data_IF_448092744851
#
_entry.id   IF_448092744851
#
_cell.length_a   1.000
_cell.length_b   1.000
_cell.length_c   1.000
_cell.angle_alpha   90.00
_cell.angle_beta   90.00
_cell.angle_gamma   90.00
#
_symmetry.space_group_name_H-M   'P 1'
#
loop_
_entity.id
_entity.type
_entity.pdbx_description
1 polymer ?
#
# COMPACT_ATOMS: atom_id res chain seq x y z
N UNK A 1 -13.29 16.32 -6.84
CA UNK A 1 -11.99 16.46 -7.62
C UNK A 1 -11.97 15.45 -8.52
N UNK A 2 -12.21 15.54 -9.34
CA UNK A 2 -12.24 14.12 -10.18
C UNK A 2 -11.24 14.27 -11.69
N UNK A 3 -11.03 15.79 -11.63
CA UNK A 3 -10.15 16.41 -13.25
C UNK A 3 -8.56 16.64 -12.78
N UNK A 4 -7.79 15.90 -13.31
CA UNK A 4 -6.52 16.21 -13.26
C UNK A 4 -5.58 17.93 -12.70
N UNK A 5 -6.76 19.01 -13.18
CA UNK A 5 -6.47 20.43 -13.13
C UNK A 5 -6.87 20.60 -11.48
N UNK A 6 -8.13 19.27 -10.65
CA UNK A 6 -8.07 20.21 -9.74
C UNK A 6 -6.88 20.11 -8.68
N UNK A 7 -6.21 19.03 -8.72
CA UNK A 7 -5.45 18.80 -7.77
C UNK A 7 -4.40 19.92 -7.71
N UNK A 8 -4.11 20.72 -8.93
CA UNK A 8 -3.23 22.01 -9.16
C UNK A 8 -4.03 23.18 -8.47
N UNK A 9 -5.42 23.10 -8.88
CA UNK A 9 -6.16 24.17 -8.19
C UNK A 9 -6.31 24.38 -6.91
N UNK A 10 -6.52 23.16 -6.12
CA UNK A 10 -6.88 23.21 -4.92
C UNK A 10 -5.51 23.02 -4.23
N UNK A 11 -4.63 22.76 -4.14
CA UNK A 11 -3.25 23.58 -4.49
C UNK A 11 -2.98 24.51 -4.23
N UNK A 12 -3.59 25.54 -4.68
CA UNK A 12 -3.34 26.59 -4.50
C UNK A 12 -4.68 27.41 -3.97
N UNK A 13 -5.67 26.75 -3.88
CA UNK A 13 -6.95 27.17 -3.15
C UNK A 13 -6.78 26.63 -1.34
N UNK A 14 -5.95 27.34 -0.81
CA UNK A 14 -5.85 27.31 0.61
C UNK A 14 -7.10 27.76 1.83
N UNK A 15 -7.63 28.36 0.91
CA UNK A 15 -8.77 29.27 2.22
C UNK A 15 -10.00 29.69 1.21
N UNK A 16 -11.55 29.18 1.51
CA UNK A 16 -12.30 29.56 0.94
C UNK A 16 -13.49 29.68 2.36
N UNK A 17 -14.12 31.30 1.98
CA UNK A 17 -14.93 31.80 2.54
C UNK A 17 -14.25 31.74 4.08
N UNK A 18 -13.25 32.34 4.43
CA UNK A 18 -12.45 32.15 5.92
C UNK A 18 -12.27 30.58 6.36
N UNK A 19 -12.16 29.47 5.50
CA UNK A 19 -12.18 28.17 6.08
C UNK A 19 -11.37 27.44 5.36
N UNK A 20 -10.43 27.06 5.87
CA UNK A 20 -9.09 26.14 5.59
C UNK A 20 -9.42 24.81 5.04
N UNK A 21 -8.94 24.28 3.30
CA UNK A 21 -9.59 23.87 2.71
C UNK A 21 -8.14 21.92 3.18
N UNK A 22 -9.17 20.97 4.00
CA UNK A 22 -8.15 19.98 4.56
C UNK A 22 -8.37 18.53 3.23
N UNK A 23 -7.19 17.82 2.77
CA UNK A 23 -7.52 16.48 1.96
C UNK A 23 -7.68 15.56 3.11
N UNK A 24 -8.52 14.81 2.91
CA UNK A 24 -9.00 13.77 3.59
C UNK A 24 -7.83 12.59 3.63
N UNK A 25 -7.00 12.67 2.24
CA UNK A 25 -5.84 11.54 2.47
C UNK A 25 -5.18 11.88 2.71
N UNK A 26 -4.78 12.92 3.13
CA UNK A 26 -3.52 13.78 3.84
C UNK A 26 -3.62 13.42 5.08
N UNK A 27 -2.53 13.41 6.02
CA UNK A 27 -2.04 13.33 7.49
C UNK A 27 -2.92 14.77 8.01
N UNK A 28 -3.21 14.56 9.16
CA UNK A 28 -3.49 15.73 10.05
C UNK A 28 -5.18 16.31 9.93
N UNK A 29 -5.75 15.36 9.10
CA UNK A 29 -7.42 15.37 9.45
C UNK A 29 -8.06 15.39 10.98
N UNK A 30 -8.76 16.49 11.09
CA UNK A 30 -8.91 16.55 12.47
C UNK A 30 -10.12 16.20 12.55
N UNK A 31 -10.95 15.23 13.07
CA UNK A 31 -12.93 15.34 13.20
C UNK A 31 -12.64 15.85 14.68
N UNK A 32 -14.62 16.20 14.68
CA UNK A 32 -14.32 16.54 15.92
C UNK A 32 -14.80 15.22 17.07
N UNK A 33 -14.47 15.25 17.77
CA UNK A 33 -14.89 14.17 18.35
C UNK A 33 -14.90 14.30 19.94
N UNK A 34 -15.66 13.56 20.74
CA UNK A 34 -16.34 13.51 22.05
C UNK A 34 -15.34 13.30 22.84
N UNK A 35 -15.75 13.11 23.83
CA UNK A 35 -14.78 12.99 25.29
C UNK A 35 -14.36 11.56 25.40
N UNK A 36 -15.58 10.76 25.51
CA UNK A 36 -15.31 9.34 25.57
C UNK A 36 -15.15 8.63 24.18
N UNK A 37 -15.11 8.76 23.32
CA UNK A 37 -14.26 8.74 21.90
C UNK A 37 -12.53 8.81 21.81
N UNK A 38 -12.31 9.83 22.42
CA UNK A 38 -10.82 10.42 22.99
C UNK A 38 -10.07 9.33 24.03
N UNK A 39 -11.35 9.07 24.91
CA UNK A 39 -10.21 7.77 25.82
C UNK A 39 -10.58 6.75 25.10
N UNK A 40 -11.45 5.95 24.54
CA UNK A 40 -10.96 5.08 23.52
C UNK A 40 -10.32 5.27 23.12
N UNK A 41 -10.07 5.88 22.00
CA UNK A 41 -8.94 6.42 21.08
C UNK A 41 -7.76 5.90 21.98
N UNK A 42 -7.45 6.42 22.80
CA UNK A 42 -5.85 6.34 23.79
C UNK A 42 -5.74 5.02 24.13
N UNK A 43 -6.99 4.20 24.67
CA UNK A 43 -6.92 3.18 25.07
C UNK A 43 -6.63 1.91 23.44
N UNK A 44 -7.03 2.73 22.81
CA UNK A 44 -6.61 1.49 21.33
C UNK A 44 -5.81 1.84 20.83
N UNK A 45 -4.58 3.20 20.92
CA UNK A 45 -3.19 3.40 20.77
C UNK A 45 -2.58 2.50 21.43
N UNK A 46 -2.58 2.20 22.51
CA UNK A 46 -1.58 1.65 23.54
C UNK A 46 -1.57 0.15 23.62
N UNK A 47 -3.39 -0.33 23.21
CA UNK A 47 -3.23 -2.20 22.87
C UNK A 47 -2.78 -2.30 21.65
N UNK A 48 -2.82 -1.21 20.45
CA UNK A 48 -2.43 -1.30 18.94
C UNK A 48 -0.54 -1.18 18.68
N UNK A 49 -0.27 -0.49 19.87
CA UNK A 49 1.20 0.24 20.08
C UNK A 49 2.50 -1.03 19.55
N UNK A 50 1.56 -1.76 19.75
CA UNK A 50 3.10 -3.13 19.61
C UNK A 50 2.83 -3.70 18.23
N UNK A 51 2.05 -4.02 17.78
CA UNK A 51 1.24 -4.08 16.49
C UNK A 51 2.14 -3.00 15.57
N UNK A 52 1.84 -1.59 15.57
CA UNK A 52 1.88 -0.65 14.52
C UNK A 52 3.79 -1.33 14.63
N UNK A 53 4.61 -1.04 15.91
CA UNK A 53 6.12 -1.00 15.61
C UNK A 53 6.07 -2.73 14.70
N UNK A 54 5.48 -3.73 14.85
CA UNK A 54 5.98 -4.84 14.19
C UNK A 54 5.73 -4.39 12.67
N UNK A 55 4.45 -4.02 11.99
CA UNK A 55 4.34 -3.82 10.93
C UNK A 55 5.14 -2.64 10.17
N UNK A 56 5.67 -1.93 11.19
CA UNK A 56 6.82 -0.70 10.77
C UNK A 56 7.98 -1.74 10.65
N UNK A 57 8.26 -2.47 11.42
CA UNK A 57 9.35 -2.97 11.08
C UNK A 57 9.71 -4.05 10.44
N UNK A 58 8.91 -4.43 9.54
CA UNK A 58 8.45 -5.64 8.19
C UNK A 58 8.60 -5.07 7.33
N UNK A 59 7.66 -3.72 7.11
CA UNK A 59 7.41 -2.79 5.79
C UNK A 59 8.57 -1.84 5.82
N UNK A 60 9.96 -1.87 6.72
CA UNK A 60 10.55 -0.80 6.62
C UNK A 60 10.36 0.64 6.19
N UNK A 61 11.53 0.74 4.82
CA UNK A 61 11.73 2.01 4.23
C UNK A 61 10.77 2.27 3.24
N UNK A 62 9.36 1.17 3.11
CA UNK A 62 8.17 1.43 2.61
C UNK A 62 7.48 2.54 2.85
N UNK A 63 7.29 2.79 4.43
CA UNK A 63 6.18 3.28 5.11
C UNK A 63 7.33 4.28 5.44
N UNK A 64 6.76 5.32 6.16
CA UNK A 64 7.55 6.29 7.15
C UNK A 64 6.81 6.02 8.27
N UNK A 65 6.15 6.11 8.73
CA UNK A 65 5.37 5.68 10.15
C UNK A 65 4.08 4.55 9.87
N UNK A 66 3.93 3.68 10.97
CA UNK A 66 2.53 3.53 11.34
C UNK A 66 1.37 3.82 12.88
N UNK A 67 0.14 4.25 12.34
CA UNK A 67 -0.43 4.84 13.86
C UNK A 67 -1.88 3.82 13.59
N UNK A 68 -2.67 3.88 14.24
CA UNK A 68 -4.02 4.17 14.55
C UNK A 68 -4.80 5.58 14.03
N UNK A 69 -5.53 4.31 13.12
CA UNK A 69 -6.36 5.74 12.50
C UNK A 69 -7.98 6.09 13.46
N UNK A 70 -7.99 7.09 12.73
CA UNK A 70 -9.27 7.96 13.43
C UNK A 70 -10.60 7.85 12.10
N UNK A 71 -10.13 8.09 11.20
CA UNK A 71 -11.01 8.37 9.72
C UNK A 71 -11.63 6.56 9.36
N UNK A 72 -10.89 5.71 9.49
CA UNK A 72 -11.22 4.88 8.71
C UNK A 72 -11.76 3.58 9.30
N UNK A 73 -13.14 3.47 8.74
CA UNK A 73 -14.66 2.52 8.96
C UNK A 73 -14.21 0.82 8.92
N UNK A 74 -14.75 0.95 7.80
CA UNK A 74 -14.92 -0.53 7.71
C UNK A 74 -13.28 -1.48 6.87
N UNK A 75 -12.55 -0.93 6.28
CA UNK A 75 -10.74 -1.15 6.00
C UNK A 75 -10.38 -1.44 6.61
N UNK A 76 -9.69 -2.65 6.83
CA UNK A 76 -8.53 -2.67 8.06
C UNK A 76 -7.26 -1.64 7.86
N UNK A 77 -6.71 -1.44 6.39
CA UNK A 77 -6.12 -0.12 6.95
C UNK A 77 -5.94 0.71 5.53
N UNK A 78 -5.34 2.01 5.55
CA UNK A 78 -4.90 2.92 4.69
C UNK A 78 -4.18 3.68 4.77
N UNK A 79 -3.20 4.09 3.24
CA UNK A 79 -2.21 5.09 3.12
C UNK A 79 -2.51 6.49 3.00
N UNK A 80 -1.80 6.96 3.94
CA UNK A 80 -1.79 8.73 4.00
C UNK A 80 -0.44 9.00 3.06
N UNK A 81 -0.55 10.15 2.83
CA UNK A 81 0.35 11.18 2.47
C UNK A 81 0.56 12.56 3.50
N UNK A 82 1.87 12.50 3.65
CA UNK A 82 2.13 13.81 4.78
C UNK A 82 1.63 15.02 4.06
N UNK A 83 1.55 15.75 5.65
CA UNK A 83 0.66 17.12 5.07
C UNK A 83 1.11 17.91 4.09
N UNK A 84 2.41 18.01 3.56
CA UNK A 84 2.82 18.84 2.47
C UNK A 84 3.42 18.32 1.37
N UNK A 85 3.07 16.77 1.18
CA UNK A 85 3.49 15.39 -0.11
C UNK A 85 2.21 15.67 -0.82
N UNK A 86 3.07 15.21 -2.05
CA UNK A 86 2.04 14.41 -3.05
C UNK A 86 1.22 13.76 -2.70
N UNK A 87 -0.44 13.95 -3.14
CA UNK A 87 -1.41 13.18 -2.99
C UNK A 87 -1.22 12.07 -3.86
N UNK A 88 -1.79 10.53 -3.56
CA UNK A 88 -2.01 9.52 -4.65
C UNK A 88 -2.35 9.85 -5.91
N UNK A 89 -3.15 10.65 -6.11
CA UNK A 89 -3.73 11.02 -7.12
C UNK A 89 -2.67 12.19 -8.18
N UNK A 90 -2.15 13.16 -7.34
CA UNK A 90 -1.06 13.53 -7.51
C UNK A 90 0.44 12.77 -8.23
N UNK A 91 0.76 11.99 -7.38
CA UNK A 91 2.00 11.19 -7.72
C UNK A 91 1.42 10.85 -9.31
N UNK A 92 0.16 10.34 -9.27
CA UNK A 92 -0.20 9.44 -10.54
C UNK A 92 -0.29 10.19 -11.89
N UNK A 93 -0.75 11.59 -11.70
CA UNK A 93 -0.86 12.52 -12.97
C UNK A 93 0.75 13.24 -13.12
N UNK A 94 1.65 13.24 -11.82
CA UNK A 94 3.11 13.83 -12.63
C UNK A 94 3.90 12.50 -12.94
N UNK A 95 3.62 11.19 -12.53
CA UNK A 95 4.12 9.55 -12.99
C UNK A 95 4.07 9.94 -14.80
N UNK A 96 2.34 10.46 -15.13
CA UNK A 96 2.05 10.41 -16.39
C UNK A 96 2.57 11.19 -17.46
N UNK A 97 3.49 12.74 -16.60
CA UNK A 97 3.89 13.83 -17.54
C UNK A 97 5.20 13.38 -18.13
N UNK A 98 5.20 13.36 -19.53
CA UNK A 98 6.44 13.12 -20.34
C UNK A 98 7.66 13.28 -20.15
N UNK A 99 7.32 14.79 -19.90
CA UNK A 99 8.83 16.05 -19.71
C UNK A 99 8.97 16.06 -18.04
N UNK A 100 8.27 15.45 -17.31
CA UNK A 100 9.27 15.54 -15.73
C UNK A 100 10.13 15.47 -15.60
N UNK A 101 11.14 16.49 -15.09
CA UNK A 101 12.11 16.17 -14.36
C UNK A 101 12.36 15.29 -13.25
N UNK A 102 13.14 14.37 -13.42
CA UNK A 102 13.55 13.60 -12.26
C UNK A 102 13.60 14.06 -10.92
N UNK A 103 13.97 14.93 -10.35
CA UNK A 103 14.68 15.19 -9.60
C UNK A 103 13.64 16.08 -8.88
N UNK A 104 13.11 16.56 -9.43
CA UNK A 104 11.85 16.47 -8.20
C UNK A 104 10.91 15.40 -7.65
N UNK A 105 10.88 14.18 -8.05
CA UNK A 105 10.19 13.34 -7.69
C UNK A 105 10.51 12.71 -6.34
N UNK A 106 12.08 12.87 -6.10
CA UNK A 106 12.72 12.56 -4.46
C UNK A 106 12.23 12.82 -3.40
N UNK A 107 11.78 14.58 -3.42
CA UNK A 107 11.53 15.28 -2.88
C UNK A 107 9.99 15.11 -1.99
N UNK A 108 9.50 15.02 -2.71
CA UNK A 108 8.10 14.95 -3.40
C UNK A 108 7.35 13.97 -3.04
N UNK A 109 8.21 12.31 -3.31
CA UNK A 109 7.30 11.08 -3.37
C UNK A 109 7.71 10.69 -2.20
N UNK A 110 6.78 11.65 -0.68
CA UNK A 110 7.35 11.48 0.39
C UNK A 110 6.98 9.95 0.94
N UNK A 111 7.59 9.47 1.86
CA UNK A 111 7.15 8.22 2.34
C UNK A 111 5.51 7.54 3.17
N UNK A 112 5.17 7.09 2.93
CA UNK A 112 3.49 7.02 3.03
C UNK A 112 3.32 6.61 4.83
N UNK A 113 2.25 6.94 5.31
CA UNK A 113 1.93 6.69 6.58
C UNK A 113 0.73 6.00 6.50
N UNK A 114 1.17 4.41 7.21
CA UNK A 114 0.12 3.33 7.28
C UNK A 114 -0.81 3.72 8.31
N UNK A 115 -2.10 4.29 8.51
CA UNK A 115 -3.15 4.06 9.33
C UNK A 115 -3.87 2.51 9.22
N UNK A 116 -3.84 1.95 10.66
CA UNK A 116 -4.55 0.88 10.73
C UNK A 116 -5.96 1.09 11.70
N UNK A 117 -6.97 0.23 11.40
CA UNK A 117 -7.95 0.04 11.98
C UNK A 117 -8.10 -0.25 13.13
N UNK A 118 -8.05 -0.17 14.08
CA UNK A 118 -8.28 -1.12 15.38
C UNK A 118 -9.39 -1.98 16.12
N UNK A 119 -10.64 -1.54 15.46
CA UNK A 119 -11.88 -2.28 15.09
C UNK A 119 -11.78 -3.43 14.13
N UNK A 120 -10.99 -3.30 13.15
CA UNK A 120 -11.12 -4.59 12.07
C UNK A 120 -10.97 -5.92 12.50
N UNK A 121 -11.60 -6.43 12.64
CA UNK A 121 -11.53 -8.02 13.12
C UNK A 121 -10.07 -8.59 12.59
N UNK A 122 -9.71 -8.35 11.28
CA UNK A 122 -7.76 -8.45 10.70
C UNK A 122 -7.26 -8.27 11.58
N UNK A 123 -7.31 -6.94 12.04
CA UNK A 123 -6.31 -6.13 12.96
C UNK A 123 -6.32 -6.69 14.35
N UNK A 124 -7.61 -7.21 14.77
CA UNK A 124 -6.96 -7.74 16.38
C UNK A 124 -6.65 -8.95 16.07
N UNK A 125 -6.98 -9.81 15.10
CA UNK A 125 -6.44 -11.36 15.32
C UNK A 125 -4.81 -10.70 14.63
N UNK A 126 -4.65 -10.42 13.68
CA UNK A 126 -2.85 -9.91 13.43
C UNK A 126 -1.96 -9.37 14.87
N UNK A 127 -2.97 -8.61 15.45
CA UNK A 127 -2.74 -7.85 16.73
C UNK A 127 -2.20 -9.63 18.15
N UNK A 128 -3.16 -9.88 18.06
CA UNK A 128 -3.09 -11.60 18.61
C UNK A 128 -1.68 -12.41 18.03
N UNK A 129 -1.32 -12.72 17.42
CA UNK A 129 -0.39 -13.45 15.98
C UNK A 129 1.23 -12.99 16.72
N UNK A 130 0.95 -11.54 16.24
CA UNK A 130 2.56 -10.62 16.46
C UNK A 130 2.42 -10.93 17.73
N UNK A 131 1.56 -10.88 19.12
CA UNK A 131 2.13 -10.63 20.65
C UNK A 131 2.23 -12.18 20.67
N UNK A 132 2.05 -13.10 20.27
CA UNK A 132 2.17 -14.69 20.36
C UNK A 132 3.61 -14.85 19.47
N UNK A 133 3.74 -14.21 19.02
CA UNK A 133 5.56 -14.36 17.58
C UNK A 133 5.51 -13.74 17.05
N UNK A 134 6.48 -12.92 17.13
CA UNK A 134 7.12 -11.24 16.55
C UNK A 134 7.48 -11.89 14.95
N UNK A 135 8.11 -13.11 14.93
CA UNK A 135 8.77 -13.16 14.14
C UNK A 135 7.89 -14.60 12.37
N UNK A 136 6.45 -14.73 13.74
CA UNK A 136 6.13 -15.31 12.57
C UNK A 136 5.99 -15.15 11.01
N UNK A 137 6.35 -15.46 10.39
CA UNK A 137 6.70 -15.62 8.51
C UNK A 137 5.16 -15.15 8.09
N UNK A 138 4.04 -15.95 8.43
CA UNK A 138 2.68 -15.39 8.53
C UNK A 138 1.95 -14.16 8.42
N UNK A 139 2.25 -13.81 9.59
CA UNK A 139 2.58 -12.38 9.92
C UNK A 139 3.09 -11.43 8.99
N UNK A 140 4.26 -11.91 8.65
CA UNK A 140 5.16 -11.04 7.54
C UNK A 140 4.48 -10.85 6.29
N UNK A 141 4.11 -12.05 5.94
CA UNK A 141 3.31 -11.86 4.70
C UNK A 141 2.08 -11.33 4.57
N UNK A 142 1.13 -11.53 5.75
CA UNK A 142 -0.06 -10.52 5.54
C UNK A 142 0.42 -9.48 6.03
N UNK A 143 1.14 -8.48 6.17
CA UNK A 143 1.26 -7.40 6.38
C UNK A 143 1.76 -6.81 5.41
N UNK A 144 2.44 -7.33 4.53
CA UNK A 144 2.81 -6.77 3.55
C UNK A 144 2.05 -7.23 2.46
N UNK A 145 1.13 -8.20 2.22
CA UNK A 145 -0.61 -8.40 1.77
C UNK A 145 -1.34 -6.99 1.75
N UNK A 146 -1.34 -6.69 3.01
CA UNK A 146 -2.12 -5.40 3.58
C UNK A 146 -1.33 -4.23 3.07
N UNK A 147 -0.36 -4.14 2.83
CA UNK A 147 0.07 -2.64 2.46
C UNK A 147 -0.07 -2.55 1.01
N UNK A 148 -0.06 -3.93 -0.31
CA UNK A 148 -0.05 -4.06 -1.32
C UNK A 148 -1.36 -3.48 -1.54
N UNK A 149 -2.16 -4.44 -0.87
CA UNK A 149 -3.81 -3.74 -1.07
C UNK A 149 -4.52 -2.55 -0.64
N UNK A 150 -3.60 -1.93 0.41
CA UNK A 150 -4.23 -0.64 1.00
C UNK A 150 -3.33 0.42 -0.37
N UNK A 151 -2.10 0.41 -0.66
CA UNK A 151 -1.71 0.90 -1.93
C UNK A 151 -2.79 1.14 -2.92
N UNK A 152 -3.25 0.09 -3.14
CA UNK A 152 -4.59 0.19 -4.45
C UNK A 152 -5.21 0.95 -4.00
N UNK A 153 -6.02 0.18 -2.68
CA UNK A 153 -7.42 1.23 -2.49
C UNK A 153 -7.31 2.66 -2.34
N UNK A 154 -6.01 3.14 -1.74
CA UNK A 154 -5.48 4.19 -1.42
C UNK A 154 -5.18 5.12 -2.58
N UNK A 155 -5.18 4.53 -3.71
CA UNK A 155 -5.21 5.04 -5.50
C UNK A 155 -3.58 5.23 -5.50
N UNK A 156 -2.38 4.28 -4.79
CA UNK A 156 -1.26 4.30 -5.51
C UNK A 156 -1.20 3.44 -6.49
N UNK A 157 -0.20 3.42 -7.34
CA UNK A 157 0.91 2.82 -8.18
C UNK A 157 1.23 1.44 -7.66
N UNK A 158 1.34 0.34 -7.30
CA UNK A 158 2.41 -0.97 -7.08
C UNK A 158 3.26 -0.72 -8.08
N UNK A 159 4.73 -0.66 -7.14
CA UNK A 159 6.16 -0.33 -7.83
C UNK A 159 6.13 -2.03 -8.41
N UNK A 160 5.34 -2.91 -7.87
CA UNK A 160 6.36 -4.84 -8.60
C UNK A 160 4.52 -5.50 -8.33
N UNK A 161 3.78 -5.46 -9.67
CA UNK A 161 2.61 -6.46 -9.62
C UNK A 161 3.07 -7.41 -9.61
N UNK A 162 3.89 -8.19 -9.66
CA UNK A 162 4.28 -9.65 -10.14
C UNK A 162 4.24 -9.95 -8.81
N UNK A 163 5.57 -9.40 -7.47
CA UNK A 163 5.33 -9.85 -6.57
C UNK A 163 4.07 -9.74 -5.89
N UNK A 164 3.10 -8.92 -5.79
CA UNK A 164 1.66 -8.92 -5.26
C UNK A 164 0.90 -9.99 -5.77
N UNK A 165 1.34 -10.33 -6.83
CA UNK A 165 0.24 -11.47 -7.96
C UNK A 165 0.84 -12.60 -6.83
N UNK A 166 2.00 -13.00 -7.24
CA UNK A 166 2.72 -13.96 -6.64
C UNK A 166 1.95 -14.34 -5.12
N UNK A 167 2.09 -13.26 -4.35
CA UNK A 167 1.49 -13.44 -2.66
C UNK A 167 0.32 -13.46 -2.83
N UNK A 168 -0.53 -13.02 -3.99
CA UNK A 168 -2.14 -13.80 -3.96
C UNK A 168 -1.89 -15.08 -3.86
N UNK A 169 -1.70 -15.86 -5.06
CA UNK A 169 -1.50 -17.11 -5.46
C UNK A 169 -1.04 -17.99 -4.29
N UNK A 170 -0.34 -17.39 -3.46
CA UNK A 170 0.66 -18.01 -2.23
C UNK A 170 -0.87 -18.52 -1.09
N UNK A 171 -1.58 -16.98 -1.22
CA UNK A 171 -2.79 -17.10 -0.04
C UNK A 171 -3.64 -17.87 -0.63
N UNK A 172 -4.08 -17.78 -1.59
CA UNK A 172 -4.78 -18.90 -1.93
C UNK A 172 -4.81 -20.52 -2.02
N UNK A 173 -3.49 -20.79 -2.66
CA UNK A 173 -2.45 -21.91 -2.42
C UNK A 173 -3.40 -22.58 -0.77
N UNK A 174 -2.76 -21.83 0.19
CA UNK A 174 -2.83 -21.76 2.04
C UNK A 174 -4.73 -22.03 1.98
N UNK A 175 -5.59 -20.60 1.46
CA UNK A 175 -6.50 -20.70 1.78
C UNK A 175 -7.04 -22.31 1.29
N UNK A 176 -7.00 -22.95 0.16
CA UNK A 176 -7.57 -23.90 -0.05
C UNK A 176 -6.73 -25.30 0.02
N UNK A 177 -5.72 -25.44 1.04
CA UNK A 177 -4.20 -26.34 1.57
C UNK A 177 -4.06 -27.11 0.34
N UNK A 178 -3.55 -26.18 -0.69
CA UNK A 178 -2.49 -26.84 -1.69
C UNK A 178 -1.19 -26.87 -0.63
N UNK A 179 -0.58 -27.80 -0.99
CA UNK A 179 0.71 -27.66 -0.08
C UNK A 179 2.43 -27.23 -1.18
N UNK A 180 3.16 -26.16 -0.71
CA UNK A 180 3.91 -25.68 -1.66
C UNK A 180 4.72 -26.68 -2.17
N UNK A 181 4.72 -28.11 -1.38
CA UNK A 181 5.91 -29.00 -1.96
C UNK A 181 5.53 -29.98 -3.04
N UNK A 182 4.69 -29.78 -3.97
CA UNK A 182 3.45 -30.32 -4.92
C UNK A 182 4.02 -29.98 -6.11
N UNK A 183 4.08 -28.58 -6.11
CA UNK A 183 4.26 -27.65 -7.24
C UNK A 183 5.82 -27.87 -8.08
N UNK A 184 6.61 -28.09 -6.92
CA UNK A 184 7.50 -28.49 -7.62
C UNK A 184 8.12 -29.47 -9.05
N UNK A 185 7.15 -30.46 -8.92
CA UNK A 185 6.98 -31.76 -10.16
C UNK A 185 7.09 -31.08 -11.52
N UNK A 186 6.11 -30.42 -11.26
CA UNK A 186 5.00 -30.13 -12.23
C UNK A 186 6.25 -28.93 -13.82
N UNK A 187 7.22 -28.44 -12.84
CA UNK A 187 7.52 -27.33 -13.41
C UNK A 187 8.83 -28.19 -14.40
N UNK A 188 9.38 -29.38 -14.09
CA UNK A 188 10.29 -30.43 -14.66
C UNK A 188 9.75 -31.23 -15.83
N UNK A 189 8.42 -31.05 -16.25
CA UNK A 189 8.09 -31.63 -17.38
C UNK A 189 7.62 -30.58 -18.54
N UNK A 190 8.29 -29.73 -19.06
CA UNK A 190 8.14 -28.90 -19.79
C UNK A 190 9.60 -29.45 -20.56
N UNK A 191 9.17 -29.99 -21.91
CA UNK A 191 10.07 -30.41 -23.22
C UNK A 191 10.93 -29.42 -23.53
N UNK A 192 12.18 -29.22 -23.65
CA UNK A 192 13.03 -28.33 -23.84
C UNK A 192 12.60 -27.65 -25.45
N UNK A 193 12.40 -25.99 -25.38
CA UNK A 193 12.22 -25.57 -26.87
C UNK A 193 13.22 -26.02 -27.66
N UNK A 194 12.48 -26.82 -29.21
CA UNK A 194 13.73 -27.21 -29.77
C UNK A 194 13.95 -25.06 -30.63
N UNK A 195 15.38 -25.51 -30.22
CA UNK A 195 15.78 -24.27 -31.23
C UNK A 195 15.78 -24.39 -32.47
N UNK A 196 14.18 -24.08 -33.31
CA UNK A 196 14.66 -23.87 -34.72
C UNK A 196 15.10 -22.61 -34.92
N UNK A 197 16.38 -22.69 -35.38
CA UNK A 197 16.88 -21.99 -36.09
C UNK A 197 16.54 -22.10 -38.14
N UNK A 198 15.06 -21.49 -38.08
CA UNK A 198 15.03 -20.90 -39.06
C UNK A 198 15.77 -20.33 -39.94
N UNK A 199 17.09 -20.36 -40.78
CA UNK A 199 17.24 -19.91 -41.61
C UNK A 199 16.59 -18.51 -42.60
N UNK A 200 16.68 -17.14 -42.33
CA UNK A 200 16.22 -15.94 -42.60
C UNK A 200 16.99 -15.62 -44.00
N UNK A 201 16.91 -16.62 -45.26
CA UNK A 201 17.46 -16.45 -46.18
C UNK A 201 16.78 -15.15 -46.83
N UNK A 202 17.55 -13.79 -46.63
CA UNK A 202 17.65 -12.64 -47.07
C UNK A 202 17.23 -12.90 -48.73
N UNK A 203 16.56 -12.72 -49.59
CA UNK A 203 16.07 -12.47 -51.28
C UNK A 203 16.05 -11.05 -51.24
N UNK A 204 17.51 -10.47 -51.88
CA UNK A 204 17.88 -9.16 -52.44
C UNK A 204 16.62 -9.14 -53.86
N UNK A 205 16.25 -8.01 -54.15
CA UNK A 205 15.32 -7.27 -54.88
C UNK A 205 16.02 -6.24 -55.65
N UNK A 206 16.67 -6.28 -56.62
CA UNK A 206 17.22 -5.48 -57.57
C UNK A 206 16.00 -4.36 -58.11
#
# INVERSE_FOLDING_TARGET
MVDAIDEYAVGQLKEFEGKKLVSATKEGLKLDESEDEKKRKEELKEKFEGLCKVIKEVLGDKVEKVVVSDRVVDSPCCLVTGEYGWTANMERIMKAQALKDSSMSGYMSSKKTMEINPENAIMDELRKRAEADKNDKSVKDLVMLLFDTALLTSGFSLDDPNTFGTRIHRMLKLGLSIDEDETAEADTDMPPLEDDAGESKMEEVD
#
